data_IF_325946404887
#
_entry.id   IF_325946404887
#
_cell.length_a   1.000
_cell.length_b   1.000
_cell.length_c   1.000
_cell.angle_alpha   90.00
_cell.angle_beta   90.00
_cell.angle_gamma   90.00
#
_symmetry.space_group_name_H-M   'P 1'
#
loop_
_entity.id
_entity.type
_entity.pdbx_description
1 polymer ?
#
# COMPACT_ATOMS: atom_id res chain seq x y z
N UNK A 1 7.51 -16.49 2.35
CA UNK A 1 9.27 -15.89 2.03
C UNK A 1 8.44 -14.25 2.38
N UNK A 2 8.01 -14.31 1.62
CA UNK A 2 7.10 -12.41 1.48
C UNK A 2 6.90 -11.90 2.85
N UNK A 3 5.73 -13.28 3.38
CA UNK A 3 5.58 -12.40 5.21
C UNK A 3 6.41 -12.57 5.62
N UNK A 4 7.85 -13.10 6.01
CA UNK A 4 8.45 -12.96 7.03
C UNK A 4 9.19 -11.65 6.70
N UNK A 5 9.52 -11.19 5.25
CA UNK A 5 10.14 -9.80 4.80
C UNK A 5 9.50 -8.77 5.55
N UNK A 6 7.77 -8.90 5.26
CA UNK A 6 7.24 -7.73 5.64
C UNK A 6 6.81 -7.92 7.25
N UNK A 7 6.81 -8.49 7.76
CA UNK A 7 6.56 -8.99 9.01
C UNK A 7 8.32 -8.06 10.13
N UNK A 8 9.33 -8.78 9.50
CA UNK A 8 10.88 -8.04 9.72
C UNK A 8 11.25 -6.37 9.18
N UNK A 9 10.48 -5.69 8.08
CA UNK A 9 10.33 -4.65 8.28
C UNK A 9 9.16 -4.09 8.82
N UNK A 10 8.12 -4.43 9.22
CA UNK A 10 7.12 -3.93 10.58
C UNK A 10 7.81 -4.01 11.76
N UNK A 11 8.67 -4.79 12.02
CA UNK A 11 9.11 -5.11 13.37
C UNK A 11 10.60 -3.33 12.96
N UNK A 12 11.16 -3.18 12.29
CA UNK A 12 12.31 -1.90 12.32
C UNK A 12 11.16 -0.59 12.21
N UNK A 13 10.14 -0.75 11.71
CA UNK A 13 9.28 0.73 10.65
C UNK A 13 8.48 1.11 12.10
N UNK A 14 8.39 -0.49 12.63
CA UNK A 14 6.64 0.30 13.72
C UNK A 14 7.12 0.97 15.06
N UNK A 15 8.51 0.42 15.39
CA UNK A 15 8.94 1.93 16.78
C UNK A 15 9.59 3.12 16.30
N UNK A 16 9.67 3.24 14.88
CA UNK A 16 9.93 4.54 14.60
C UNK A 16 8.75 5.24 14.06
N UNK A 17 8.09 4.50 13.39
CA UNK A 17 6.60 5.12 12.33
C UNK A 17 5.18 5.12 13.33
N UNK A 18 5.35 4.38 14.42
CA UNK A 18 4.10 4.09 14.84
C UNK A 18 3.48 5.42 15.93
N UNK A 19 4.05 6.42 16.12
CA UNK A 19 3.78 7.62 16.60
C UNK A 19 3.35 8.31 15.60
N UNK A 20 3.24 8.41 14.30
CA UNK A 20 2.26 8.87 13.54
C UNK A 20 0.71 8.33 12.99
N UNK A 21 0.59 7.27 13.87
CA UNK A 21 -1.06 6.94 14.14
C UNK A 21 -1.23 7.25 15.47
N UNK A 22 -0.73 7.97 15.93
CA UNK A 22 -1.38 9.00 16.96
C UNK A 22 -1.76 10.40 16.46
N UNK A 23 -1.65 10.40 15.25
CA UNK A 23 -2.11 11.91 14.50
C UNK A 23 -3.61 11.33 13.41
N UNK A 24 -4.31 12.52 13.70
CA UNK A 24 -5.16 12.39 12.41
C UNK A 24 -4.66 11.75 11.17
N UNK A 25 -5.34 10.95 10.23
CA UNK A 25 -5.02 9.88 9.29
C UNK A 25 -4.72 10.51 8.38
N UNK A 26 -5.73 11.69 7.99
CA UNK A 26 -5.27 12.67 6.63
C UNK A 26 -3.86 13.33 6.93
N UNK A 27 -3.08 13.73 8.16
CA UNK A 27 -2.41 14.11 8.89
C UNK A 27 -1.04 13.76 8.24
N UNK A 28 -1.30 12.30 9.23
CA UNK A 28 -0.35 11.46 8.90
C UNK A 28 0.41 10.68 7.27
N UNK A 29 -0.69 10.98 6.69
CA UNK A 29 -0.69 10.49 5.04
C UNK A 29 0.22 11.91 4.40
N UNK A 30 -0.41 12.83 4.77
CA UNK A 30 0.37 13.97 4.10
C UNK A 30 1.69 14.17 4.32
N UNK A 31 1.77 13.63 6.04
CA UNK A 31 3.62 13.57 6.59
C UNK A 31 3.89 12.67 5.72
N UNK A 32 3.72 11.38 5.66
CA UNK A 32 4.22 10.05 4.45
C UNK A 32 4.63 10.70 3.12
N UNK A 33 3.46 11.24 2.55
CA UNK A 33 3.50 11.31 1.41
C UNK A 33 4.85 12.60 0.89
N UNK A 34 4.91 13.84 1.83
CA UNK A 34 6.24 14.75 1.80
C UNK A 34 7.46 14.11 2.28
N UNK A 35 7.22 12.93 3.42
CA UNK A 35 8.65 12.44 3.77
C UNK A 35 9.31 11.41 2.60
N UNK A 36 8.21 10.79 2.09
CA UNK A 36 8.65 10.12 0.32
C UNK A 36 9.25 11.19 -0.84
N UNK A 37 9.37 12.32 -0.42
CA UNK A 37 9.29 13.10 -1.40
C UNK A 37 10.72 13.20 -1.28
N UNK A 38 10.55 13.96 0.21
CA UNK A 38 12.21 14.58 0.71
C UNK A 38 13.23 13.05 0.39
N UNK A 39 12.68 11.82 0.81
CA UNK A 39 13.67 10.37 0.78
C UNK A 39 14.26 10.34 -0.50
N UNK A 40 13.39 10.74 -1.51
CA UNK A 40 14.01 10.67 -2.97
C UNK A 40 14.85 11.70 -2.88
N UNK A 41 15.02 13.06 -2.62
CA UNK A 41 15.56 14.33 -3.03
C UNK A 41 17.00 14.09 -2.53
N UNK A 42 16.62 13.36 -1.07
CA UNK A 42 17.82 13.50 -0.47
C UNK A 42 18.84 12.01 -0.68
N UNK A 43 18.13 11.31 -0.65
CA UNK A 43 19.03 10.04 -1.69
C UNK A 43 19.56 10.42 -2.50
N UNK A 44 19.25 11.14 -3.14
CA UNK A 44 19.95 11.66 -4.57
C UNK A 44 20.94 12.51 -4.66
N UNK A 45 20.60 13.72 -3.24
CA UNK A 45 21.80 14.54 -3.08
C UNK A 45 22.97 14.17 -2.21
N UNK A 46 22.52 12.41 -1.90
CA UNK A 46 23.68 12.15 -1.00
C UNK A 46 24.69 11.22 -1.64
N UNK A 47 23.98 10.48 -2.93
CA UNK A 47 24.12 9.28 -3.41
C UNK A 47 24.67 9.63 -4.82
N UNK A 48 24.51 10.65 -5.45
CA UNK A 48 25.16 11.32 -7.00
C UNK A 48 26.14 12.56 -6.55
N UNK A 49 26.87 12.38 -7.30
CA UNK A 49 28.12 13.73 -7.79
C UNK A 49 26.85 14.69 -8.22
N UNK A 50 26.45 15.78 -7.06
CA UNK A 50 26.00 17.16 -8.07
C UNK A 50 26.37 17.72 -8.77
N UNK A 51 28.41 18.07 -8.62
CA UNK A 51 28.89 18.96 -9.55
C UNK A 51 28.74 18.22 -11.08
N UNK A 52 28.98 16.75 -10.96
CA UNK A 52 29.40 16.15 -12.43
C UNK A 52 27.92 16.53 -12.95
N UNK A 53 26.63 16.66 -12.23
CA UNK A 53 25.61 16.32 -12.80
C UNK A 53 24.84 17.96 -13.51
N UNK A 54 25.20 19.14 -12.44
CA UNK A 54 25.50 20.44 -12.96
C UNK A 54 26.06 20.63 -14.24
N UNK A 55 27.35 20.35 -13.96
CA UNK A 55 28.27 20.56 -15.88
C UNK A 55 27.58 19.82 -16.75
N UNK A 56 27.15 18.30 -16.55
CA UNK A 56 26.34 17.72 -17.77
C UNK A 56 25.14 18.06 -18.24
N UNK A 57 24.57 18.95 -17.23
CA UNK A 57 23.10 19.87 -17.61
C UNK A 57 23.33 21.40 -18.59
N UNK A 58 24.42 22.04 -18.13
CA UNK A 58 24.70 23.14 -18.63
C UNK A 58 25.78 22.53 -20.01
N UNK A 59 26.00 21.84 -19.92
CA UNK A 59 26.51 20.93 -21.65
C UNK A 59 25.51 20.58 -22.35
N UNK A 60 24.26 19.85 -21.88
CA UNK A 60 23.43 19.95 -22.33
C UNK A 60 22.55 21.00 -23.04
N UNK A 61 22.71 22.11 -21.98
CA UNK A 61 22.09 23.39 -22.38
C UNK A 61 23.02 23.99 -23.74
N UNK A 62 24.07 23.69 -23.34
CA UNK A 62 24.91 24.25 -24.40
C UNK A 62 24.81 23.79 -26.07
N UNK A 63 24.88 22.54 -26.00
CA UNK A 63 24.18 21.24 -26.89
C UNK A 63 23.32 22.16 -28.22
N UNK A 64 22.30 21.84 -27.12
CA UNK A 64 20.88 22.26 -27.55
C UNK A 64 21.08 23.61 -28.13
N UNK A 65 21.67 24.84 -28.31
CA UNK A 65 21.72 25.75 -28.97
C UNK A 65 22.74 25.50 -29.89
N UNK A 66 23.42 24.57 -29.47
CA UNK A 66 24.77 24.38 -31.39
C UNK A 66 23.90 23.57 -31.96
N UNK A 67 22.98 22.89 -31.77
CA UNK A 67 22.12 21.95 -32.87
C UNK A 67 20.61 22.59 -33.45
N UNK A 68 20.46 23.73 -32.65
CA UNK A 68 19.61 25.00 -32.81
C UNK A 68 20.51 25.59 -34.21
N UNK A 69 21.57 26.35 -33.97
CA UNK A 69 22.44 26.85 -35.08
C UNK A 69 22.43 26.43 -36.72
N UNK A 70 23.34 24.89 -36.15
CA UNK A 70 23.95 24.04 -37.38
C UNK A 70 22.66 23.98 -38.17
N UNK A 71 21.52 23.83 -37.35
CA UNK A 71 20.31 23.72 -38.01
C UNK A 71 19.67 24.71 -39.21
N UNK A 72 19.58 25.76 -38.30
CA UNK A 72 19.52 27.00 -39.06
C UNK A 72 20.49 27.79 -40.42
N UNK A 73 21.88 27.42 -40.17
CA UNK A 73 22.94 27.27 -40.81
C UNK A 73 22.68 25.79 -42.32
N UNK A 74 22.30 25.19 -42.30
CA UNK A 74 22.21 23.78 -42.95
C UNK A 74 22.82 22.49 -42.84
N UNK A 75 23.75 23.26 -41.73
CA UNK A 75 24.99 21.61 -41.38
C UNK A 75 24.20 20.48 -40.74
N UNK A 76 23.96 19.67 -41.42
CA UNK A 76 23.27 18.66 -41.05
C UNK A 76 24.22 17.47 -40.56
N UNK A 77 25.43 17.61 -40.98
CA UNK A 77 26.44 16.94 -39.89
C UNK A 77 27.03 17.35 -38.91
N UNK A 78 26.79 18.51 -38.39
CA UNK A 78 27.52 19.11 -37.29
C UNK A 78 25.89 19.02 -36.46
N UNK A 79 24.86 18.69 -36.99
CA UNK A 79 23.97 18.86 -35.94
C UNK A 79 23.85 17.38 -35.95
N UNK A 80 23.69 16.69 -36.21
CA UNK A 80 23.84 15.13 -36.32
C UNK A 80 25.44 14.88 -34.89
N UNK A 81 26.61 15.52 -35.22
CA UNK A 81 27.62 15.70 -34.23
C UNK A 81 27.32 16.05 -32.92
N UNK A 82 26.37 17.02 -32.76
CA UNK A 82 26.37 17.63 -31.40
C UNK A 82 24.87 16.95 -30.80
N UNK A 83 24.13 16.28 -31.64
CA UNK A 83 23.20 14.98 -31.07
C UNK A 83 23.64 13.99 -30.74
N UNK A 84 24.67 13.21 -31.15
CA UNK A 84 25.25 12.41 -30.36
C UNK A 84 26.62 12.42 -29.25
N UNK A 85 26.98 13.42 -29.45
CA UNK A 85 27.84 13.79 -27.87
C UNK A 85 26.89 13.78 -26.82
N UNK A 86 25.41 14.59 -27.15
CA UNK A 86 24.14 14.60 -26.50
C UNK A 86 23.62 13.55 -25.85
N UNK A 87 24.04 12.83 -26.56
CA UNK A 87 23.54 11.40 -26.37
C UNK A 87 24.53 10.78 -25.81
N UNK A 88 25.79 10.85 -25.36
CA UNK A 88 26.66 10.17 -24.57
C UNK A 88 26.89 10.96 -23.31
N UNK A 89 26.60 12.45 -23.23
CA UNK A 89 26.24 13.24 -21.71
C UNK A 89 25.13 12.54 -21.15
N UNK A 90 24.07 12.01 -22.09
CA UNK A 90 22.78 11.69 -21.57
C UNK A 90 22.93 10.15 -20.66
N UNK A 91 23.48 9.45 -21.48
CA UNK A 91 24.41 8.08 -20.56
C UNK A 91 24.82 8.38 -19.48
N UNK A 92 26.20 9.03 -19.60
CA UNK A 92 26.96 9.26 -18.67
C UNK A 92 25.65 9.74 -17.21
N UNK A 93 25.34 11.09 -17.84
CA UNK A 93 23.90 10.94 -16.26
C UNK A 93 23.04 10.18 -15.97
N UNK A 94 22.83 9.42 -17.17
CA UNK A 94 21.85 8.05 -16.45
C UNK A 94 22.74 7.28 -15.52
N UNK A 95 23.75 6.71 -15.73
CA UNK A 95 24.70 6.18 -14.51
C UNK A 95 24.78 6.60 -13.63
N UNK A 96 24.78 8.11 -13.51
CA UNK A 96 25.01 8.86 -12.17
C UNK A 96 24.17 8.89 -11.36
N UNK A 97 22.61 8.50 -12.13
CA UNK A 97 21.54 8.69 -11.58
C UNK A 97 20.68 7.57 -11.20
N UNK A 98 21.29 6.34 -11.48
CA UNK A 98 20.97 5.05 -11.48
C UNK A 98 21.31 4.56 -10.14
N UNK A 99 22.54 4.94 -9.69
CA UNK A 99 22.82 4.72 -7.79
C UNK A 99 21.80 5.06 -6.92
N UNK A 100 21.53 6.38 -6.76
CA UNK A 100 20.65 7.24 -6.11
C UNK A 100 19.39 6.56 -6.34
N UNK A 101 18.83 6.36 -7.35
CA UNK A 101 17.32 5.35 -7.22
C UNK A 101 17.37 4.07 -6.81
N UNK A 102 18.36 3.24 -7.10
CA UNK A 102 18.97 1.94 -5.86
C UNK A 102 18.62 2.63 -4.45
N UNK A 103 19.53 3.22 -4.22
CA UNK A 103 19.98 3.86 -2.81
C UNK A 103 18.19 4.08 -2.22
N UNK A 104 17.57 4.92 -2.84
CA UNK A 104 16.40 5.37 -2.72
C UNK A 104 15.03 4.05 -2.68
N UNK A 105 15.41 2.96 -3.41
CA UNK A 105 14.55 2.15 -3.40
C UNK A 105 14.30 1.25 -2.10
N UNK A 106 15.23 0.99 -1.23
CA UNK A 106 15.15 0.33 0.10
C UNK A 106 14.17 1.35 1.13
N UNK A 107 14.51 2.47 1.20
CA UNK A 107 13.87 3.44 2.36
C UNK A 107 12.14 3.48 1.90
N UNK A 108 12.13 3.30 0.45
CA UNK A 108 10.66 3.71 0.11
C UNK A 108 10.05 2.12 0.15
N UNK A 109 10.87 0.97 0.19
CA UNK A 109 9.84 -0.25 0.64
C UNK A 109 10.28 -0.49 2.02
N UNK A 110 11.04 -0.01 3.03
CA UNK A 110 10.62 -0.02 4.01
C UNK A 110 9.15 0.72 4.39
N UNK A 111 9.03 2.19 4.07
CA UNK A 111 7.95 3.47 4.07
C UNK A 111 6.80 2.67 3.46
N UNK A 112 7.27 2.02 2.29
CA UNK A 112 5.92 1.26 1.28
C UNK A 112 5.31 0.51 2.35
N UNK A 113 5.89 -0.34 2.14
CA UNK A 113 5.20 -1.54 2.91
C UNK A 113 4.60 -1.05 4.79
N UNK A 114 5.35 -0.60 4.86
CA UNK A 114 4.19 0.38 6.78
C UNK A 114 3.41 1.11 5.63
N UNK A 115 3.11 1.56 5.19
CA UNK A 115 1.56 2.86 4.66
C UNK A 115 0.86 1.96 4.39
N UNK A 116 1.42 0.87 3.40
CA UNK A 116 0.25 -0.57 3.22
C UNK A 116 -0.52 -1.24 4.18
N UNK A 117 0.69 -1.21 5.40
CA UNK A 117 0.05 -2.23 6.27
C UNK A 117 -0.62 -1.21 7.13
N UNK A 118 -0.36 -0.30 7.54
CA UNK A 118 -1.66 0.73 8.68
C UNK A 118 -1.87 2.04 7.83
N UNK A 119 -2.40 1.71 6.89
CA UNK A 119 -2.58 3.26 6.02
C UNK A 119 -4.08 2.72 5.16
N UNK A 120 -4.08 1.52 4.54
CA UNK A 120 -4.96 1.21 3.97
C UNK A 120 -6.52 0.82 4.42
N UNK A 121 -6.47 1.13 5.51
CA UNK A 121 -7.85 0.91 6.05
C UNK A 121 -8.02 1.76 7.14
N UNK A 122 -9.65 1.88 7.93
CA UNK A 122 -9.46 2.20 9.02
C UNK A 122 -9.78 1.37 10.03
N UNK A 123 -9.38 1.07 11.53
CA UNK A 123 -8.96 0.34 12.13
C UNK A 123 -10.33 0.24 12.11
N UNK A 124 -10.87 -1.14 13.22
CA UNK A 124 -12.19 -1.20 13.33
C UNK A 124 -12.52 -0.31 15.11
N UNK A 125 -13.36 0.18 14.75
CA UNK A 125 -13.42 1.32 16.28
C UNK A 125 -14.78 -0.05 17.43
N UNK A 126 -14.18 0.38 18.95
CA UNK A 126 -15.21 -0.39 19.55
C UNK A 126 -16.72 -0.24 19.28
N UNK A 127 -17.83 -1.30 19.64
CA UNK A 127 -18.99 -0.87 19.58
C UNK A 127 -19.53 -1.24 17.67
N UNK A 128 -18.60 -0.94 16.71
CA UNK A 128 -18.66 -0.86 15.56
C UNK A 128 -19.24 -2.30 14.94
N UNK A 129 -20.18 -2.65 14.30
CA UNK A 129 -20.31 -4.34 13.44
C UNK A 129 -18.93 -4.17 12.56
N UNK A 130 -18.59 -5.11 12.37
CA UNK A 130 -17.42 -5.57 12.09
C UNK A 130 -18.20 -6.71 11.16
N UNK A 131 -18.07 -7.12 9.79
CA UNK A 131 -18.16 -8.04 8.95
C UNK A 131 -17.03 -8.65 9.04
N UNK A 132 -16.83 -10.23 9.20
CA UNK A 132 -16.19 -11.54 8.93
C UNK A 132 -16.84 -12.14 7.85
N UNK A 133 -15.85 -12.74 7.06
CA UNK A 133 -16.01 -13.37 5.96
C UNK A 133 -15.37 -14.57 6.08
N UNK A 134 -15.65 -15.43 5.68
CA UNK A 134 -14.33 -16.81 5.22
C UNK A 134 -15.20 -17.76 4.14
N UNK A 135 -14.24 -17.46 3.42
CA UNK A 135 -14.38 -18.45 2.35
C UNK A 135 -13.78 -19.50 2.25
N UNK A 136 -14.67 -20.77 1.63
CA UNK A 136 -15.10 -22.11 1.56
C UNK A 136 -14.64 -22.60 0.01
N UNK A 137 -14.24 -23.79 -0.29
CA UNK A 137 -14.39 -24.49 -1.74
C UNK A 137 -15.91 -24.96 -1.85
N UNK A 138 -16.05 -24.72 -3.12
CA UNK A 138 -17.55 -24.74 -3.23
C UNK A 138 -18.28 -26.22 -3.72
N UNK A 139 -17.39 -27.13 -2.59
CA UNK A 139 -18.20 -28.30 -2.48
C UNK A 139 -18.58 -28.33 -0.81
N UNK A 140 -18.28 -27.51 -0.37
CA UNK A 140 -18.91 -26.78 1.24
C UNK A 140 -19.57 -26.21 1.34
N UNK A 141 -20.61 -26.03 0.28
CA UNK A 141 -21.88 -24.71 -0.31
C UNK A 141 -22.99 -25.61 0.05
N UNK A 142 -23.64 -25.29 1.36
CA UNK A 142 -25.12 -25.87 1.99
C UNK A 142 -24.65 -26.42 3.45
N UNK A 143 -22.98 -26.64 4.13
CA UNK A 143 -22.71 -27.23 5.22
C UNK A 143 -23.11 -26.03 6.49
N UNK A 144 -22.76 -26.22 7.57
CA UNK A 144 -22.94 -25.73 8.09
C UNK A 144 -21.59 -25.30 9.42
N UNK A 145 -20.94 -23.91 9.41
CA UNK A 145 -19.76 -23.36 10.04
C UNK A 145 -20.42 -22.60 11.47
N UNK A 146 -19.37 -22.28 12.09
CA UNK A 146 -19.55 -21.05 13.41
C UNK A 146 -18.79 -20.73 13.58
N UNK A 147 -18.49 -19.57 14.30
CA UNK A 147 -17.32 -18.10 15.08
C UNK A 147 -18.14 -19.30 16.45
N UNK A 148 -16.79 -19.63 17.26
CA UNK A 148 -17.14 -19.97 18.72
C UNK A 148 -16.93 -18.55 19.39
N UNK A 149 -18.24 -18.10 20.59
CA UNK A 149 -18.52 -17.18 20.90
C UNK A 149 -17.14 -16.98 21.91
N UNK A 150 -16.98 -15.42 22.36
CA UNK A 150 -15.83 -14.88 23.24
C UNK A 150 -15.93 -14.15 23.99
N UNK A 151 -15.45 -14.28 25.00
CA UNK A 151 -15.74 -13.19 26.11
C UNK A 151 -15.70 -11.90 25.23
N UNK A 152 -16.66 -10.36 25.33
CA UNK A 152 -16.33 -9.18 24.85
C UNK A 152 -17.03 -9.08 23.41
N UNK A 153 -16.80 -10.19 22.61
CA UNK A 153 -17.38 -10.26 21.28
C UNK A 153 -18.98 -10.19 21.57
N UNK A 154 -20.25 -9.60 20.73
CA UNK A 154 -21.56 -10.03 20.40
C UNK A 154 -21.84 -9.75 18.78
N UNK A 155 -22.29 -10.97 18.74
CA UNK A 155 -23.54 -11.34 17.61
C UNK A 155 -24.39 -10.54 17.15
N UNK A 156 -24.71 -9.66 15.99
CA UNK A 156 -25.40 -8.70 15.42
C UNK A 156 -26.57 -8.44 16.14
N UNK A 157 -27.38 -7.79 15.85
CA UNK A 157 -28.49 -6.81 16.45
C UNK A 157 -29.70 -7.64 16.83
N UNK A 158 -29.84 -8.51 16.07
CA UNK A 158 -31.28 -9.57 16.24
C UNK A 158 -30.76 -11.30 16.62
N UNK A 159 -30.06 -11.38 17.51
CA UNK A 159 -29.76 -13.30 18.23
C UNK A 159 -29.31 -13.99 16.94
N UNK A 160 -28.79 -13.51 16.12
CA UNK A 160 -28.83 -14.63 14.75
C UNK A 160 -27.46 -14.33 14.69
N UNK A 161 -26.15 -15.25 14.17
CA UNK A 161 -26.39 -16.58 14.87
C UNK A 161 -24.50 -17.13 14.58
N UNK A 162 -24.33 -17.38 16.01
CA UNK A 162 -22.48 -18.04 15.69
C UNK A 162 -22.53 -18.95 14.75
N UNK A 163 -23.96 -19.17 14.32
CA UNK A 163 -23.57 -20.55 12.63
C UNK A 163 -24.23 -19.65 12.07
N UNK A 164 -23.66 -20.04 11.02
CA UNK A 164 -23.85 -20.05 9.54
C UNK A 164 -23.40 -20.93 8.38
N UNK A 165 -24.94 -20.84 7.66
CA UNK A 165 -24.30 -21.66 6.76
C UNK A 165 -23.76 -20.87 5.60
N UNK A 166 -22.75 -22.52 4.57
CA UNK A 166 -22.37 -21.61 3.37
C UNK A 166 -22.86 -21.48 2.23
N UNK A 167 -23.11 -19.83 1.84
CA UNK A 167 -23.35 -19.76 0.62
C UNK A 167 -22.81 -19.66 -0.41
N UNK A 168 -23.64 -19.90 -1.74
CA UNK A 168 -22.74 -19.48 -3.02
C UNK A 168 -22.46 -18.18 -3.49
N UNK A 169 -21.24 -17.82 -3.65
CA UNK A 169 -20.74 -16.54 -4.14
C UNK A 169 -20.62 -16.76 -5.58
N UNK A 170 -20.97 -15.86 -5.78
CA UNK A 170 -21.66 -15.31 -7.56
C UNK A 170 -20.40 -14.04 -7.94
N UNK A 171 -19.65 -14.11 -9.08
CA UNK A 171 -19.44 -13.00 -9.81
C UNK A 171 -20.84 -12.60 -10.48
N UNK A 172 -20.45 -11.27 -10.11
CA UNK A 172 -21.73 -10.21 -10.52
C UNK A 172 -21.88 -10.12 -11.51
N UNK A 173 -20.33 -9.99 -12.72
CA UNK A 173 -20.60 -9.85 -13.53
C UNK A 173 -20.63 -11.23 -14.81
N UNK A 174 -20.49 -11.82 -14.53
CA UNK A 174 -20.05 -13.56 -15.39
C UNK A 174 -21.32 -14.51 -14.44
N UNK A 175 -21.68 -14.69 -13.30
CA UNK A 175 -22.69 -15.32 -12.82
C UNK A 175 -22.10 -16.51 -12.75
N UNK A 176 -20.51 -16.98 -12.47
CA UNK A 176 -20.04 -18.17 -12.46
C UNK A 176 -20.33 -18.23 -10.71
N UNK A 177 -19.81 -19.18 -10.06
CA UNK A 177 -19.63 -19.53 -8.81
C UNK A 177 -18.42 -19.85 -8.65
N UNK A 178 -17.81 -19.10 -8.00
CA UNK A 178 -16.58 -18.45 -7.59
C UNK A 178 -15.96 -19.25 -6.59
N UNK A 179 -16.91 -19.49 -5.37
CA UNK A 179 -16.53 -19.97 -3.98
C UNK A 179 -18.18 -20.48 -3.08
N UNK A 180 -17.59 -20.93 -1.89
CA UNK A 180 -18.64 -20.56 -0.75
C UNK A 180 -18.36 -19.51 0.28
N UNK A 181 -18.98 -18.95 0.58
CA UNK A 181 -19.25 -17.20 1.41
C UNK A 181 -20.04 -17.90 2.77
N UNK A 182 -19.21 -18.07 4.05
CA UNK A 182 -20.20 -17.66 5.32
C UNK A 182 -19.82 -16.02 5.77
N UNK A 183 -21.12 -15.29 6.16
CA UNK A 183 -20.71 -13.62 6.45
C UNK A 183 -21.51 -13.48 8.41
N UNK A 184 -20.78 -13.11 8.78
CA UNK A 184 -20.99 -13.13 10.49
C UNK A 184 -20.81 -11.49 10.81
N UNK A 185 -21.90 -11.19 11.36
CA UNK A 185 -21.58 -9.21 11.80
C UNK A 185 -21.47 -9.29 13.32
N UNK A 186 -20.27 -9.03 13.59
CA UNK A 186 -19.54 -9.02 14.89
C UNK A 186 -19.73 -7.72 15.86
N UNK A 187 -19.98 -7.56 16.47
CA UNK A 187 -20.06 -6.09 17.43
C UNK A 187 -18.38 -6.93 19.09
N UNK A 188 -17.64 -5.93 18.72
CA UNK A 188 -16.59 -5.77 19.90
C UNK A 188 -16.36 -4.50 20.83
N UNK A 189 -16.19 -5.15 22.15
CA UNK A 189 -15.52 -3.80 23.02
C UNK A 189 -13.94 -3.12 22.30
N UNK A 190 -13.73 -2.54 22.77
CA UNK A 190 -12.03 -2.03 22.72
C UNK A 190 -10.94 -3.09 24.01
N UNK A 191 -10.36 -4.01 23.33
CA UNK A 191 -9.50 -4.49 23.91
C UNK A 191 -8.06 -4.31 23.54
N UNK A 192 -7.14 -4.52 24.29
CA UNK A 192 -5.50 -4.18 24.51
C UNK A 192 -5.03 -5.53 23.65
N UNK A 193 -6.06 -6.71 24.12
CA UNK A 193 -5.65 -8.32 23.78
C UNK A 193 -6.45 -8.24 22.79
N UNK A 194 -5.45 -8.81 21.58
CA UNK A 194 -6.37 -9.49 20.14
C UNK A 194 -7.55 -10.44 20.90
N UNK A 195 -8.82 -10.18 19.93
CA UNK A 195 -9.61 -11.01 19.83
C UNK A 195 -9.19 -12.25 19.04
N UNK A 196 -9.37 -13.54 19.42
CA UNK A 196 -8.77 -14.67 18.53
C UNK A 196 -10.31 -15.53 17.96
N UNK A 197 -10.31 -15.02 16.76
CA UNK A 197 -11.55 -15.60 16.37
C UNK A 197 -11.65 -17.23 15.68
N UNK A 198 -12.16 -18.23 16.44
CA UNK A 198 -11.66 -19.46 15.97
C UNK A 198 -13.26 -19.46 15.27
N UNK A 199 -12.79 -20.02 13.71
CA UNK A 199 -13.66 -20.22 12.92
C UNK A 199 -13.68 -21.71 12.61
N UNK A 200 -14.88 -23.11 13.10
CA UNK A 200 -15.16 -24.08 12.86
C UNK A 200 -16.11 -25.01 11.98
N UNK A 201 -15.26 -25.68 11.05
CA UNK A 201 -16.40 -26.44 10.32
C UNK A 201 -16.24 -27.63 10.40
N UNK A 202 -16.93 -28.46 10.92
CA UNK A 202 -16.81 -30.17 11.32
C UNK A 202 -15.58 -30.14 12.47
N UNK A 203 -14.59 -31.15 12.23
CA UNK A 203 -13.61 -30.85 13.20
C UNK A 203 -12.33 -30.04 13.08
N UNK A 204 -12.78 -29.21 12.43
CA UNK A 204 -11.14 -28.07 11.22
C UNK A 204 -11.62 -27.05 11.67
N UNK A 205 -10.17 -26.32 12.37
CA UNK A 205 -10.78 -25.16 13.05
C UNK A 205 -9.60 -24.15 12.49
N UNK A 206 -10.06 -22.92 12.49
CA UNK A 206 -8.96 -22.07 12.15
C UNK A 206 -8.71 -20.76 12.67
N UNK A 207 -8.01 -19.90 13.21
CA UNK A 207 -7.45 -18.81 13.73
C UNK A 207 -7.66 -17.24 13.08
N UNK A 208 -8.48 -16.32 13.17
CA UNK A 208 -8.19 -15.03 12.80
C UNK A 208 -8.17 -14.01 13.88
N UNK A 209 -6.97 -13.33 14.15
CA UNK A 209 -6.85 -12.49 15.27
C UNK A 209 -7.90 -11.15 14.32
N UNK A 210 -8.35 -10.66 15.60
CA UNK A 210 -9.30 -9.10 15.40
C UNK A 210 -8.96 -7.96 16.65
N UNK A 211 -8.49 -7.27 15.68
CA UNK A 211 -8.05 -5.87 16.89
C UNK A 211 -9.10 -4.35 16.56
N UNK A 212 -10.13 -4.21 17.68
CA UNK A 212 -10.93 -3.91 18.10
C UNK A 212 -10.55 -2.70 18.70
N UNK A 213 -10.62 -1.33 18.80
CA UNK A 213 -10.39 -0.16 19.43
C UNK A 213 -8.87 0.04 19.64
N UNK A 214 -7.75 -0.49 18.64
CA UNK A 214 -6.34 0.03 18.70
C UNK A 214 -6.14 1.11 17.27
N UNK A 215 -4.88 1.58 17.54
CA UNK A 215 -4.79 1.91 16.52
C UNK A 215 -4.43 1.54 15.29
N UNK A 216 -4.09 0.15 14.93
CA UNK A 216 -3.37 -0.23 14.29
C UNK A 216 -4.94 -1.55 13.94
N UNK A 217 -4.51 -2.35 12.98
CA UNK A 217 -5.21 -3.47 12.52
C UNK A 217 -4.61 -4.46 12.01
N UNK A 218 -5.14 -5.93 12.01
CA UNK A 218 -4.66 -7.03 11.83
C UNK A 218 -4.69 -6.97 10.01
N UNK A 219 -4.17 -7.97 9.24
CA UNK A 219 -3.85 -8.21 7.77
C UNK A 219 -5.77 -8.03 8.07
N UNK A 220 -6.22 -7.89 6.85
CA UNK A 220 -7.96 -8.26 6.37
C UNK A 220 -7.88 -9.47 5.83
N UNK A 221 -6.67 -10.29 4.99
CA UNK A 221 -7.07 -11.51 4.36
C UNK A 221 -6.23 -12.47 5.28
N UNK A 222 -6.24 -13.59 5.87
CA UNK A 222 -5.74 -14.78 6.20
C UNK A 222 -5.89 -16.22 5.12
N UNK A 223 -4.86 -16.44 4.48
CA UNK A 223 -5.19 -17.33 3.92
C UNK A 223 -4.57 -18.58 4.90
N UNK A 224 -5.28 -20.07 4.48
CA UNK A 224 -4.80 -21.14 5.34
C UNK A 224 -4.97 -22.04 3.76
N UNK A 225 -4.29 -23.50 4.28
CA UNK A 225 -3.99 -24.34 3.31
C UNK A 225 -5.01 -25.04 3.33
N UNK A 226 -4.97 -25.59 2.47
CA UNK A 226 -6.19 -26.84 1.82
C UNK A 226 -6.46 -27.55 2.46
N UNK A 227 -8.08 -28.35 2.33
CA UNK A 227 -8.38 -28.94 3.71
C UNK A 227 -8.78 -28.14 5.03
N UNK A 228 -8.23 -27.12 5.28
CA UNK A 228 -8.78 -26.71 6.81
C UNK A 228 -9.75 -26.35 6.97
N UNK A 229 -10.84 -25.50 7.92
CA UNK A 229 -11.92 -25.29 8.05
C UNK A 229 -12.32 -24.65 7.13
N UNK A 230 -11.63 -23.09 6.54
CA UNK A 230 -11.59 -22.21 5.19
C UNK A 230 -10.73 -22.05 5.03
N UNK A 231 -10.86 -21.68 3.55
CA UNK A 231 -9.63 -21.95 2.83
C UNK A 231 -8.94 -19.85 2.61
N UNK A 232 -10.15 -19.13 3.39
CA UNK A 232 -9.45 -17.82 3.82
C UNK A 232 -10.79 -17.11 4.58
N UNK A 233 -10.13 -16.39 5.30
CA UNK A 233 -10.89 -15.37 6.05
C UNK A 233 -10.62 -14.08 5.94
N UNK A 234 -11.38 -13.24 6.08
CA UNK A 234 -11.44 -12.02 5.92
C UNK A 234 -12.49 -10.98 6.83
N UNK A 235 -11.65 -9.86 7.17
CA UNK A 235 -12.11 -8.86 8.08
C UNK A 235 -12.42 -7.80 7.08
N UNK A 236 -13.97 -7.81 7.05
CA UNK A 236 -14.11 -6.28 6.06
C UNK A 236 -14.39 -4.74 6.59
N UNK A 237 -13.29 -4.25 5.94
CA UNK A 237 -12.76 -2.77 6.66
C UNK A 237 -13.32 -1.48 5.36
N UNK A 238 -13.37 -0.64 6.52
CA UNK A 238 -13.01 0.57 5.72
C UNK A 238 -12.33 1.15 4.38
N UNK A 239 -12.11 1.00 4.03
CA UNK A 239 -10.50 1.57 2.95
C UNK A 239 -10.51 2.86 3.15
N UNK A 240 -9.25 3.46 3.61
CA UNK A 240 -9.21 5.21 3.64
C UNK A 240 -9.06 5.76 2.61
N UNK A 241 -10.07 7.13 3.01
CA UNK A 241 -10.23 7.98 1.83
C UNK A 241 -9.22 9.70 2.44
N UNK A 242 -8.85 9.98 1.47
CA UNK A 242 -8.07 11.12 1.79
C UNK A 242 -9.32 12.40 2.03
N UNK A 243 -9.21 13.25 3.43
CA UNK A 243 -10.44 13.91 3.65
C UNK A 243 -11.76 13.91 3.04
N UNK A 244 -11.71 12.21 3.80
CA UNK A 244 -13.25 11.93 3.28
C UNK A 244 -13.57 12.26 1.28
N UNK A 245 -13.19 12.86 0.89
CA UNK A 245 -13.41 12.80 -0.59
C UNK A 245 -12.88 12.38 -1.51
N UNK A 246 -11.57 12.01 -1.99
CA UNK A 246 -10.57 11.77 -2.52
C UNK A 246 -11.28 10.33 -3.30
N UNK A 247 -12.02 9.77 -4.05
CA UNK A 247 -12.35 8.61 -4.50
C UNK A 247 -11.07 7.42 -4.97
N UNK A 248 -11.38 5.94 -5.00
CA UNK A 248 -10.12 5.07 -5.35
C UNK A 248 -10.36 5.01 -6.71
N UNK A 249 -9.82 5.05 -7.94
CA UNK A 249 -9.67 4.34 -9.21
C UNK A 249 -9.70 3.51 -9.03
N UNK A 250 -10.82 2.65 -9.73
CA UNK A 250 -10.84 1.22 -9.46
C UNK A 250 -10.41 0.28 -10.87
N UNK A 251 -10.45 1.18 -11.78
CA UNK A 251 -10.14 1.05 -13.57
C UNK A 251 -8.38 0.78 -13.59
N UNK A 252 -8.03 1.55 -12.56
CA UNK A 252 -6.18 1.31 -12.12
C UNK A 252 -6.15 0.62 -11.24
N UNK A 253 -6.59 -0.20 -10.10
CA UNK A 253 -6.20 -0.63 -8.93
C UNK A 253 -6.11 0.07 -8.14
N UNK A 254 -6.09 0.99 -7.81
CA UNK A 254 -5.76 2.11 -7.00
C UNK A 254 -6.25 2.42 -5.97
N UNK A 255 -5.89 2.04 -5.00
CA UNK A 255 -6.59 2.40 -3.79
C UNK A 255 -6.94 3.79 -3.29
N UNK A 256 -7.84 4.37 -2.69
CA UNK A 256 -7.83 5.91 -2.35
C UNK A 256 -7.06 6.46 -1.60
N UNK A 257 -6.21 6.19 -0.69
CA UNK A 257 -5.78 6.60 0.19
C UNK A 257 -3.91 6.23 -0.50
N UNK A 258 -3.87 5.24 -1.95
CA UNK A 258 -2.49 5.62 -2.40
C UNK A 258 -2.68 6.55 -3.85
N UNK A 259 -4.21 7.27 -4.49
CA UNK A 259 -3.82 7.87 -5.37
C UNK A 259 -3.55 8.93 -4.38
N UNK A 260 -4.66 9.60 -3.04
CA UNK A 260 -4.21 10.99 -2.35
C UNK A 260 -2.53 10.72 -1.87
N UNK A 261 -1.34 10.07 -1.60
CA UNK A 261 -0.10 9.75 -1.75
C UNK A 261 0.45 10.33 -2.62
N UNK A 262 -0.08 9.51 -4.29
CA UNK A 262 0.84 10.31 -5.20
C UNK A 262 0.55 11.52 -5.47
N UNK A 263 -0.73 12.07 -5.56
CA UNK A 263 -1.32 13.61 -5.91
C UNK A 263 -0.39 14.38 -4.92
N UNK A 264 0.12 13.97 -3.87
CA UNK A 264 1.09 14.86 -2.84
C UNK A 264 2.39 14.73 -2.81
N UNK A 265 2.81 12.93 -2.98
CA UNK A 265 4.08 13.04 -2.91
C UNK A 265 5.08 13.75 -4.54
N UNK A 266 4.82 13.72 -5.17
CA UNK A 266 5.10 14.18 -6.56
C UNK A 266 5.28 15.84 -6.81
N UNK A 267 4.45 16.43 -6.39
CA UNK A 267 4.51 17.69 -6.46
C UNK A 267 5.64 18.23 -4.95
N UNK A 268 5.68 17.36 -4.32
CA UNK A 268 6.66 17.59 -2.83
C UNK A 268 7.88 17.39 -3.38
N UNK A 269 8.18 16.37 -4.05
CA UNK A 269 9.69 16.10 -4.95
C UNK A 269 10.17 17.46 -5.68
N UNK A 270 8.79 18.16 -6.29
CA UNK A 270 9.45 19.32 -6.71
C UNK A 270 9.73 20.61 -6.13
N UNK A 271 8.78 20.30 -4.94
CA UNK A 271 8.91 21.78 -4.03
C UNK A 271 10.03 21.77 -3.44
N UNK A 272 10.61 20.19 -2.61
CA UNK A 272 11.62 19.69 -1.91
C UNK A 272 13.27 20.35 -2.51
N UNK A 273 13.02 19.65 -4.14
CA UNK A 273 14.30 20.01 -5.03
C UNK A 273 14.51 21.56 -4.96
N UNK A 274 13.10 22.39 -5.47
CA UNK A 274 13.40 23.59 -5.85
C UNK A 274 14.04 24.15 -3.90
N UNK A 275 13.49 24.26 -3.08
CA UNK A 275 13.77 24.71 -1.44
C UNK A 275 15.47 24.14 -1.55
N UNK A 276 15.23 22.90 -1.26
CA UNK A 276 16.94 22.30 -1.25
C UNK A 276 18.03 22.75 -2.68
N UNK A 277 18.00 23.39 -3.46
CA UNK A 277 18.54 23.80 -4.62
C UNK A 277 19.51 22.77 -5.17
N UNK A 278 18.42 21.23 -5.26
CA UNK A 278 19.33 19.75 -5.57
C UNK A 278 19.17 19.74 -7.08
N UNK A 279 19.89 19.46 -7.77
CA UNK A 279 20.07 19.07 -8.99
C UNK A 279 19.99 17.56 -9.35
#
# INVERSE_FOLDING_TARGET
MLEWFNNTILQISDPVLNWLLSLPLDLTLLIVSIGTGAIITYSRKFTSNQDFLKRCDADKKRLKELIKEAKKRGDKEAAKRHINTRNMISISTLKQEGLPLLAAILPLAILGTWAFQRLAYIPPQAKETIVVKAYFPVSAVGELTHILPQKGLKSGSDGQQWIQEILEEKDAKTGVILNGVASWQLQAGASVKPYQLEIQRGEEKVRKELLVGQRTYAPQLAFYDSGKAADCVEIVMKPVKFLGVVPGVEMLFLAPWLLAYFLIAIPSVMLIKRVGKIY
#
